data_IF_340577956155
#
_entry.id   IF_340577956155
#
_cell.length_a   1.000
_cell.length_b   1.000
_cell.length_c   1.000
_cell.angle_alpha   90.00
_cell.angle_beta   90.00
_cell.angle_gamma   90.00
#
_symmetry.space_group_name_H-M   'P 1'
#
loop_
_entity.id
_entity.type
_entity.pdbx_description
1 polymer ?
#
# COMPACT_ATOMS: atom_id res chain seq x y z
N UNK A 1 23.36 -3.50 -2.29
CA UNK A 1 22.34 -2.60 -2.56
C UNK A 1 21.17 -2.37 -1.39
N UNK A 2 20.31 -1.07 -1.20
CA UNK A 2 19.13 -0.92 -0.52
C UNK A 2 18.09 -0.79 -0.91
N UNK A 3 17.02 -1.46 -1.00
CA UNK A 3 15.60 -1.68 -1.01
C UNK A 3 14.90 -0.84 -0.35
N UNK A 4 14.53 0.18 -0.89
CA UNK A 4 13.67 1.07 0.04
C UNK A 4 12.52 0.46 0.04
N UNK A 5 11.73 0.18 1.37
CA UNK A 5 10.38 -0.89 0.78
C UNK A 5 9.53 0.71 0.57
N UNK A 6 9.99 2.04 1.39
CA UNK A 6 8.12 2.58 1.30
C UNK A 6 8.64 2.82 0.01
N UNK A 7 9.62 3.44 -1.09
CA UNK A 7 9.59 2.73 -2.56
C UNK A 7 8.67 1.98 -2.93
N UNK A 8 8.77 0.62 -2.73
CA UNK A 8 8.35 -0.29 -3.47
C UNK A 8 6.50 -0.31 -2.96
N UNK A 9 6.39 0.02 -1.44
CA UNK A 9 4.93 0.41 -1.56
C UNK A 9 4.27 1.47 -2.10
N UNK A 10 5.21 2.20 -2.17
CA UNK A 10 4.85 3.48 -3.37
C UNK A 10 4.07 3.08 -4.47
N UNK A 11 5.01 2.24 -5.20
CA UNK A 11 5.08 1.71 -6.43
C UNK A 11 3.38 1.21 -6.72
N UNK A 12 3.95 -0.10 -5.86
CA UNK A 12 2.44 -0.93 -5.74
C UNK A 12 0.68 -0.25 -5.55
N UNK A 13 1.15 0.87 -4.90
CA UNK A 13 -0.05 1.28 -4.40
C UNK A 13 -0.54 2.38 -5.84
N UNK A 14 0.45 2.85 -6.44
CA UNK A 14 0.39 3.58 -7.94
C UNK A 14 -0.26 2.25 -8.94
N UNK A 15 0.25 1.51 -8.95
CA UNK A 15 -0.75 0.34 -9.42
C UNK A 15 -1.85 -0.53 -9.20
N UNK A 16 -2.13 -0.54 -7.85
CA UNK A 16 -3.07 -0.73 -7.15
C UNK A 16 -4.15 -0.12 -6.94
N UNK A 17 -4.61 1.42 -7.18
CA UNK A 17 -5.19 2.10 -7.05
C UNK A 17 -5.98 2.27 -8.49
N UNK A 18 -5.67 1.73 -9.04
CA UNK A 18 -6.02 2.11 -11.12
C UNK A 18 -6.66 0.59 -11.08
N UNK A 19 -5.80 -0.63 -10.69
CA UNK A 19 -6.00 -2.07 -10.92
C UNK A 19 -6.91 -2.85 -9.68
N UNK A 20 -6.78 -2.72 -8.83
CA UNK A 20 -7.33 -3.44 -7.42
C UNK A 20 -7.81 -2.28 -6.62
N UNK A 21 -8.68 -1.41 -7.21
CA UNK A 21 -9.17 -0.34 -6.21
C UNK A 21 -10.30 -0.55 -5.31
N UNK A 22 -11.16 -2.20 -5.28
CA UNK A 22 -11.96 -2.27 -4.68
C UNK A 22 -11.29 -3.07 -3.34
N UNK A 23 -10.37 -4.01 -3.85
CA UNK A 23 -9.49 -4.62 -2.93
C UNK A 23 -8.82 -3.95 -1.91
N UNK A 24 -8.51 -2.44 -2.33
CA UNK A 24 -7.77 -1.62 -1.28
C UNK A 24 -8.96 -1.30 -0.24
N UNK A 25 -10.05 -0.97 -1.10
CA UNK A 25 -11.28 -0.48 0.13
C UNK A 25 -11.71 -1.40 1.06
N UNK A 26 -12.08 -2.73 0.32
CA UNK A 26 -12.39 -3.92 1.03
C UNK A 26 -11.53 -4.15 2.15
N UNK A 27 -9.80 -4.31 2.31
CA UNK A 27 -9.27 -3.79 3.43
C UNK A 27 -9.11 -2.72 4.36
N UNK A 28 -8.89 -1.96 3.87
CA UNK A 28 -8.13 -0.39 4.46
C UNK A 28 -9.38 0.49 4.54
N UNK A 29 -10.84 0.69 3.99
CA UNK A 29 -11.45 1.24 4.01
C UNK A 29 -11.48 2.51 2.86
N UNK A 30 -12.61 3.20 2.68
CA UNK A 30 -12.29 4.44 1.66
C UNK A 30 -11.01 4.85 1.79
N UNK A 31 -10.81 5.26 0.76
CA UNK A 31 -9.39 5.93 0.14
C UNK A 31 -9.80 6.56 -0.83
N UNK A 32 -9.09 7.70 -1.09
CA UNK A 32 -8.85 8.42 -2.46
C UNK A 32 -7.73 7.81 -3.31
N UNK A 33 -8.68 7.70 -4.37
CA UNK A 33 -7.81 7.08 -5.19
C UNK A 33 -6.99 7.61 -6.35
N UNK A 34 -7.86 9.48 -6.02
CA UNK A 34 -6.70 10.22 -6.84
C UNK A 34 -5.50 10.48 -6.62
N UNK A 35 -5.53 10.15 -5.19
CA UNK A 35 -4.17 10.85 -4.65
C UNK A 35 -2.92 9.96 -4.83
N UNK A 36 -1.55 10.11 -4.84
CA UNK A 36 -0.45 9.49 -5.23
C UNK A 36 -0.05 8.14 -4.23
N UNK A 37 0.80 7.49 -4.50
CA UNK A 37 0.71 5.85 -3.85
C UNK A 37 1.06 6.79 -2.08
N UNK A 38 2.21 7.12 -2.74
CA UNK A 38 2.52 7.59 -0.72
C UNK A 38 1.64 8.62 -0.20
N UNK A 39 0.28 8.83 -0.77
CA UNK A 39 -0.42 9.86 0.00
C UNK A 39 -1.26 8.41 0.36
N UNK A 40 -1.91 7.71 -0.30
CA UNK A 40 -2.78 6.82 -0.53
C UNK A 40 -1.73 5.84 1.00
N UNK A 41 -0.97 5.98 1.22
CA UNK A 41 -0.21 4.95 2.38
C UNK A 41 -0.68 5.75 3.55
N UNK A 42 -0.33 6.91 3.53
CA UNK A 42 -0.56 7.89 4.49
C UNK A 42 -1.59 8.18 4.89
N UNK A 43 -2.97 7.77 4.39
CA UNK A 43 -4.19 7.42 4.40
C UNK A 43 -4.52 5.93 5.30
N UNK A 44 -3.72 4.87 5.19
CA UNK A 44 -4.13 3.60 5.45
C UNK A 44 -3.20 3.85 6.47
N UNK A 45 -2.32 4.31 6.74
CA UNK A 45 -1.51 4.62 8.32
C UNK A 45 -2.47 4.70 9.26
N UNK A 46 -3.35 6.01 8.85
CA UNK A 46 -4.27 6.94 9.79
C UNK A 46 -5.44 6.24 10.16
N UNK A 47 -5.54 5.67 8.84
CA UNK A 47 -7.31 4.46 9.34
C UNK A 47 -6.63 3.18 9.89
N UNK A 48 -5.47 2.56 10.09
CA UNK A 48 -5.19 1.66 10.78
C UNK A 48 -4.65 2.21 12.02
N UNK A 49 -4.46 3.31 11.99
CA UNK A 49 -3.54 3.62 13.58
C UNK A 49 -2.45 2.80 13.24
N UNK A 50 -1.32 2.77 11.97
CA UNK A 50 -0.63 2.59 11.92
C UNK A 50 0.72 4.14 12.60
N UNK A 51 0.70 4.64 13.55
CA UNK A 51 1.23 6.05 13.91
C UNK A 51 2.40 6.07 14.56
N UNK A 52 3.17 7.08 14.78
CA UNK A 52 3.88 7.51 15.62
C UNK A 52 3.46 8.28 16.89
N UNK A 53 4.25 8.68 17.60
CA UNK A 53 4.09 9.69 18.56
C UNK A 53 3.60 11.12 18.04
N UNK A 54 2.68 11.34 18.61
CA UNK A 54 1.55 12.62 18.35
C UNK A 54 0.89 12.36 16.77
N UNK A 55 0.50 11.02 16.20
CA UNK A 55 -0.48 10.84 14.98
C UNK A 55 0.28 11.02 13.85
N UNK A 56 1.58 11.18 13.58
CA UNK A 56 2.39 11.19 12.52
C UNK A 56 1.81 9.38 11.77
N UNK A 57 1.50 9.81 10.33
CA UNK A 57 1.58 8.29 9.68
C UNK A 57 2.99 7.80 9.96
N UNK A 58 3.53 6.63 10.18
CA UNK A 58 4.80 5.81 10.58
C UNK A 58 4.64 4.78 8.85
N UNK A 59 5.22 5.64 8.27
CA UNK A 59 5.56 5.04 6.35
C UNK A 59 5.97 3.96 6.61
N UNK A 60 6.72 3.60 7.07
CA UNK A 60 7.62 2.45 7.02
C UNK A 60 6.96 1.20 7.50
N UNK A 61 6.24 1.72 8.64
CA UNK A 61 5.41 0.41 9.14
C UNK A 61 4.49 0.03 8.27
N UNK A 62 3.37 0.95 8.16
CA UNK A 62 2.48 1.17 7.14
C UNK A 62 2.87 0.66 5.60
N UNK A 63 4.10 0.71 5.21
CA UNK A 63 4.72 -0.29 3.91
C UNK A 63 4.91 -1.80 4.09
N UNK A 64 5.57 -1.71 5.60
CA UNK A 64 5.53 -3.12 5.30
C UNK A 64 4.18 -3.87 5.93
N UNK A 65 3.26 -3.35 6.35
CA UNK A 65 2.04 -4.05 6.29
C UNK A 65 1.25 -4.14 4.98
N UNK A 66 1.38 -3.38 4.29
CA UNK A 66 0.75 -3.33 2.95
C UNK A 66 1.34 -4.36 2.13
N UNK A 67 2.60 -3.98 2.08
CA UNK A 67 3.17 -5.44 1.57
C UNK A 67 3.10 -6.57 1.63
N UNK A 68 3.43 -6.73 2.92
CA UNK A 68 2.64 -8.12 3.67
C UNK A 68 1.81 -8.66 3.36
N UNK A 69 0.03 -7.52 3.44
CA UNK A 69 -0.91 -8.13 3.22
C UNK A 69 -0.91 -8.25 1.23
N UNK A 70 -0.38 -7.80 0.34
CA UNK A 70 -0.13 -8.91 -0.48
C UNK A 70 0.32 -9.99 -0.78
N UNK A 71 1.38 -9.89 0.01
CA UNK A 71 2.29 -11.09 -0.04
C UNK A 71 1.76 -12.53 -0.02
N UNK A 72 0.71 -11.85 1.84
CA UNK A 72 -0.03 -13.08 2.05
C UNK A 72 -1.45 -13.56 1.24
N UNK A 73 -1.77 -12.50 0.66
CA UNK A 73 -3.14 -12.58 0.12
C UNK A 73 -4.50 -11.73 0.56
N UNK A 74 -4.13 -11.13 1.59
CA UNK A 74 -4.84 -10.48 2.39
C UNK A 74 -5.63 -9.36 1.92
N UNK A 75 -5.01 -8.93 0.43
CA UNK A 75 -6.10 -8.08 -0.75
C UNK A 75 -6.83 -8.52 -1.37
N UNK A 76 -7.11 -9.78 -1.18
CA UNK A 76 -7.43 -11.21 -2.22
C UNK A 76 -6.90 -11.54 -3.51
N UNK A 77 -7.40 -12.02 -4.49
CA UNK A 77 -6.65 -12.82 -5.42
C UNK A 77 -6.65 -11.38 -6.63
N UNK A 78 -5.21 -11.18 -6.00
CA UNK A 78 -4.53 -9.92 -6.88
C UNK A 78 -3.07 -10.68 -8.01
N UNK A 79 -3.77 -10.73 -8.96
CA UNK A 79 -2.38 -11.14 -10.12
C UNK A 79 -1.56 -9.41 -10.88
N UNK A 80 -0.30 -9.67 -9.75
CA UNK A 80 0.38 -8.62 -10.85
C UNK A 80 0.98 -9.22 -11.98
N UNK A 81 0.65 -8.81 -13.34
CA UNK A 81 1.68 -9.27 -14.27
C UNK A 81 2.36 -8.90 -14.76
N UNK A 82 3.85 -9.46 -14.04
CA UNK A 82 5.21 -8.66 -14.55
C UNK A 82 5.71 -9.46 -15.48
N UNK A 83 5.55 -8.51 -16.38
CA UNK A 83 6.29 -9.21 -17.60
C UNK A 83 7.75 -9.75 -17.33
N UNK A 84 8.20 -11.01 -17.42
CA UNK A 84 9.17 -11.71 -17.49
C UNK A 84 10.32 -11.32 -18.37
N UNK A 85 10.86 -10.22 -16.96
CA UNK A 85 12.22 -9.55 -17.90
C UNK A 85 13.13 -9.65 -17.36
N UNK A 86 13.38 -9.36 -18.09
CA UNK A 86 14.41 -9.60 -17.82
C UNK A 86 15.15 -8.63 -18.28
#
# INVERSE_FOLDING_TARGET
EILDIQEIAFNFLEIAKVRFPDELVSRYGDLDMSLKGHEILEEICIKKAWVQAGGIADHSRGASHVLDDFQQGRLGRITLEIPPEI
#
